data_IF_479616237268
#
_entry.id   IF_479616237268
#
_cell.length_a   1.000
_cell.length_b   1.000
_cell.length_c   1.000
_cell.angle_alpha   90.00
_cell.angle_beta   90.00
_cell.angle_gamma   90.00
#
_symmetry.space_group_name_H-M   'P 1'
#
loop_
_entity.id
_entity.type
_entity.pdbx_description
1 polymer ?
#
# COMPACT_ATOMS: atom_id res chain seq x y z
N UNK A 1 6.86 -28.79 16.51
CA UNK A 1 7.98 -29.70 15.82
C UNK A 1 8.83 -28.62 15.05
N UNK A 2 10.39 -28.94 15.56
CA UNK A 2 11.19 -28.71 15.12
C UNK A 2 11.66 -29.37 14.06
N UNK A 3 11.84 -28.61 12.71
CA UNK A 3 12.56 -28.98 11.38
C UNK A 3 13.58 -29.13 11.78
N UNK A 4 14.11 -30.92 11.66
CA UNK A 4 15.87 -31.39 11.61
C UNK A 4 17.11 -30.60 11.59
N UNK A 5 16.69 -29.36 10.64
CA UNK A 5 17.77 -28.56 9.76
C UNK A 5 18.88 -27.74 10.58
N UNK A 6 18.26 -27.56 11.87
CA UNK A 6 19.03 -26.22 12.44
C UNK A 6 18.36 -24.95 12.46
N UNK A 7 17.23 -24.73 11.20
CA UNK A 7 16.82 -23.43 11.38
C UNK A 7 15.25 -23.31 11.46
N UNK A 8 14.95 -22.22 11.60
CA UNK A 8 13.72 -21.69 12.11
C UNK A 8 12.39 -22.29 11.37
N UNK A 9 11.61 -22.39 11.43
CA UNK A 9 10.47 -22.97 10.45
C UNK A 9 10.16 -21.42 9.75
N UNK A 10 9.76 -21.70 8.21
CA UNK A 10 9.58 -20.33 7.76
C UNK A 10 8.06 -20.41 7.87
N UNK A 11 7.63 -18.81 7.91
CA UNK A 11 6.33 -18.55 7.98
C UNK A 11 5.63 -18.99 6.46
N UNK A 12 4.16 -19.82 6.95
CA UNK A 12 3.76 -20.10 6.11
C UNK A 12 2.93 -18.78 5.18
N UNK A 13 2.52 -17.67 5.98
CA UNK A 13 2.06 -16.37 5.12
C UNK A 13 2.39 -15.59 4.57
N UNK A 14 4.19 -15.89 4.54
CA UNK A 14 5.48 -14.52 4.18
C UNK A 14 5.07 -14.29 2.74
N UNK A 15 5.04 -15.56 1.84
CA UNK A 15 5.23 -14.57 0.06
C UNK A 15 3.56 -14.01 -0.17
N UNK A 16 2.40 -14.76 0.63
CA UNK A 16 0.84 -13.94 0.39
C UNK A 16 1.10 -12.48 1.12
N UNK A 17 1.16 -12.56 2.25
CA UNK A 17 1.63 -10.91 2.79
C UNK A 17 3.05 -9.92 1.83
N UNK A 18 3.80 -10.81 1.36
CA UNK A 18 4.64 -9.99 0.77
C UNK A 18 4.16 -9.76 -1.22
N UNK A 19 3.34 -10.54 -1.04
CA UNK A 19 2.69 -9.53 -3.12
C UNK A 19 1.39 -9.05 -2.80
N UNK A 20 0.43 -9.10 -1.22
CA UNK A 20 -0.47 -8.78 -1.38
C UNK A 20 -0.92 -7.37 -0.33
N UNK A 21 -0.19 -7.19 0.80
CA UNK A 21 -0.29 -6.39 1.83
C UNK A 21 0.15 -5.06 1.10
N UNK A 22 -0.88 -3.82 1.31
CA UNK A 22 -0.68 -2.90 1.02
C UNK A 22 -0.59 -2.68 -1.01
N UNK A 23 -1.06 -3.75 -1.20
CA UNK A 23 -1.88 -3.51 -2.65
C UNK A 23 -3.41 -3.88 -2.78
N UNK A 24 -4.16 -3.35 -1.61
CA UNK A 24 -5.35 -3.49 -1.85
C UNK A 24 -6.00 -2.52 -3.49
N UNK A 25 -6.88 -3.05 -4.10
CA UNK A 25 -7.45 -2.10 -5.35
C UNK A 25 -8.25 -0.84 -4.68
N UNK A 26 -8.41 -1.41 -4.01
CA UNK A 26 -9.99 -0.55 -3.17
C UNK A 26 -9.30 1.07 -2.45
N UNK A 27 -8.04 0.95 -2.44
CA UNK A 27 -7.54 2.14 -2.15
C UNK A 27 -7.58 3.16 -3.19
N UNK A 28 -7.55 2.42 -4.58
CA UNK A 28 -7.17 3.49 -5.82
C UNK A 28 -9.11 3.68 -6.65
N UNK A 29 -9.08 4.84 -7.20
CA UNK A 29 -10.15 4.64 -7.66
C UNK A 29 -9.98 4.30 -8.69
N UNK A 30 -9.19 3.86 -9.65
CA UNK A 30 -9.26 3.42 -11.06
C UNK A 30 -9.21 1.52 -10.64
N UNK A 31 -8.93 1.20 -9.18
CA UNK A 31 -9.57 -0.23 -8.65
C UNK A 31 -7.74 -0.96 -9.44
N UNK A 32 -6.67 -0.51 -9.55
CA UNK A 32 -5.25 -0.80 -9.94
C UNK A 32 -5.08 -1.85 -9.05
N UNK A 33 -4.63 -2.99 -9.54
CA UNK A 33 -4.13 -4.11 -8.59
C UNK A 33 -2.80 -3.73 -8.12
N UNK A 34 -1.96 -3.35 -8.84
CA UNK A 34 -0.79 -2.37 -8.98
C UNK A 34 -0.69 -1.16 -8.54
N UNK A 35 -0.31 -0.60 -7.34
CA UNK A 35 0.10 0.66 -6.72
C UNK A 35 0.23 1.67 -8.09
N UNK A 36 -0.38 2.63 -8.42
CA UNK A 36 0.52 3.90 -9.22
C UNK A 36 1.38 4.41 -8.58
N UNK A 37 2.45 4.62 -8.80
CA UNK A 37 3.63 5.87 -8.83
C UNK A 37 3.26 7.15 -8.50
N UNK A 38 3.33 7.61 -7.37
CA UNK A 38 2.76 9.20 -7.32
C UNK A 38 4.48 10.15 -7.03
N UNK A 39 4.42 10.85 -8.25
CA UNK A 39 5.52 11.70 -8.79
C UNK A 39 5.15 12.96 -7.93
N UNK A 40 3.69 13.18 -7.25
CA UNK A 40 3.74 14.52 -6.99
C UNK A 40 4.36 15.01 -5.48
N UNK A 41 5.23 16.43 -6.10
CA UNK A 41 5.81 16.63 -4.64
C UNK A 41 4.75 18.01 -3.80
N UNK A 42 3.44 17.68 -4.11
CA UNK A 42 2.25 18.82 -2.60
C UNK A 42 1.01 17.58 -3.31
N UNK A 43 0.03 17.98 -2.24
CA UNK A 43 -1.16 17.42 -2.38
C UNK A 43 -2.46 18.63 -1.95
N UNK A 44 -3.45 18.37 -2.53
CA UNK A 44 -4.29 19.61 -1.88
C UNK A 44 -5.16 19.29 -0.92
N UNK A 45 -5.29 20.16 -0.07
CA UNK A 45 -5.82 20.82 0.92
C UNK A 45 -7.13 20.70 1.09
N UNK A 46 -8.62 21.11 2.26
CA UNK A 46 -9.64 21.55 1.56
C UNK A 46 -9.98 22.93 2.13
N UNK A 47 -8.61 23.03 3.20
CA UNK A 47 -8.66 23.85 4.11
C UNK A 47 -7.03 24.24 4.92
N UNK A 48 -6.14 24.86 5.54
CA UNK A 48 -5.29 25.16 6.18
C UNK A 48 -5.22 24.14 7.23
N UNK A 49 -4.37 22.80 6.98
CA UNK A 49 -3.83 22.05 7.93
C UNK A 49 -5.35 20.93 7.64
N UNK A 50 -5.96 20.80 6.69
CA UNK A 50 -7.38 19.84 6.58
C UNK A 50 -6.64 19.35 4.95
N UNK A 51 -5.97 17.85 5.61
CA UNK A 51 -5.40 16.86 4.50
C UNK A 51 -6.55 15.81 4.39
N UNK A 52 -6.47 15.51 3.30
CA UNK A 52 -7.74 14.08 3.19
C UNK A 52 -6.36 13.13 3.53
N UNK A 53 -6.99 12.60 4.71
CA UNK A 53 -6.06 10.77 5.37
C UNK A 53 -6.52 9.75 4.55
N UNK A 54 -7.17 9.86 3.73
CA UNK A 54 -7.56 8.75 2.93
C UNK A 54 -6.38 8.75 1.41
N UNK A 55 -4.96 8.06 1.78
CA UNK A 55 -4.46 7.69 0.59
C UNK A 55 -5.23 6.82 -0.59
N UNK A 56 -4.74 7.73 -2.01
CA UNK A 56 -5.30 6.94 -3.23
C UNK A 56 -5.95 7.90 -3.85
N UNK A 57 -6.10 8.96 -3.54
CA UNK A 57 -6.74 9.58 -5.35
C UNK A 57 -5.42 10.68 -5.34
N UNK A 58 -4.51 10.88 -6.04
CA UNK A 58 -3.36 11.83 -6.50
C UNK A 58 -4.35 12.73 -7.33
N UNK A 59 -5.63 13.61 -6.67
CA UNK A 59 -5.91 14.68 -7.30
C UNK A 59 -4.62 15.85 -7.75
N UNK A 60 -3.73 15.71 -8.51
CA UNK A 60 -3.12 17.02 -9.21
C UNK A 60 -4.19 18.05 -9.45
N UNK A 61 -4.69 18.87 -9.14
CA UNK A 61 -5.03 20.36 -9.43
C UNK A 61 -4.12 21.30 -9.45
N UNK A 62 -3.58 21.70 -10.88
CA UNK A 62 -3.21 22.89 -11.31
C UNK A 62 -4.32 23.80 -10.85
#
# INVERSE_FOLDING_TARGET
>A
MASNSGYLKNDETFSTRAIHEGNEPEQWNSLAVVPPISMATTFKQDGPADFKVRMATTTVLV
#
